data_IF_772791714108
#
_entry.id   IF_772791714108
#
_cell.length_a   1.000
_cell.length_b   1.000
_cell.length_c   1.000
_cell.angle_alpha   90.00
_cell.angle_beta   90.00
_cell.angle_gamma   90.00
#
_symmetry.space_group_name_H-M   'P 1'
#
loop_
_entity.id
_entity.type
_entity.pdbx_description
1 polymer ?
#
# COMPACT_ATOMS: atom_id res chain seq x y z
N UNK A 1 -6.26 0.17 -11.52
CA UNK A 1 -5.73 -0.36 -12.71
C UNK A 1 -5.37 0.67 -13.49
N UNK A 2 -6.22 1.34 -13.85
CA UNK A 2 -6.19 2.14 -15.41
C UNK A 2 -4.70 2.32 -15.52
N UNK A 3 -3.66 2.85 -14.70
CA UNK A 3 -2.42 3.33 -15.13
C UNK A 3 -1.69 2.04 -15.63
N UNK A 4 -1.43 0.33 -15.15
CA UNK A 4 -1.04 -0.44 -15.36
C UNK A 4 -1.98 -1.24 -16.58
N UNK A 5 -3.17 -0.92 -17.19
CA UNK A 5 -3.68 -1.00 -18.11
C UNK A 5 -3.31 -0.69 -19.67
N UNK A 6 -3.09 1.15 -19.24
CA UNK A 6 -2.65 1.95 -19.97
C UNK A 6 -1.20 1.90 -20.82
N UNK A 7 -0.15 1.20 -19.48
CA UNK A 7 1.22 1.11 -19.92
C UNK A 7 1.62 -0.31 -19.79
N UNK A 8 1.09 -1.56 -20.38
CA UNK A 8 1.36 -3.23 -19.92
C UNK A 8 2.64 -3.25 -20.03
N UNK A 9 3.55 -2.73 -21.26
CA UNK A 9 5.78 -2.75 -20.82
C UNK A 9 6.04 -1.98 -19.75
N UNK A 10 7.57 -2.34 -19.65
CA UNK A 10 8.20 -1.61 -18.65
C UNK A 10 8.62 -0.06 -18.83
N UNK A 11 8.59 -0.26 -20.29
CA UNK A 11 8.64 1.27 -20.61
C UNK A 11 7.46 2.38 -20.55
N UNK A 12 6.61 3.02 -20.08
CA UNK A 12 5.45 3.89 -20.00
C UNK A 12 5.74 4.52 -21.72
N UNK A 13 4.45 4.72 -21.86
CA UNK A 13 3.57 5.40 -23.56
C UNK A 13 4.06 6.91 -23.28
N UNK A 14 4.62 7.77 -24.26
CA UNK A 14 5.01 9.09 -24.26
C UNK A 14 3.67 9.83 -23.53
N UNK A 15 2.59 9.70 -23.66
CA UNK A 15 1.67 10.20 -23.40
C UNK A 15 1.21 9.96 -21.79
N UNK A 16 1.38 8.76 -21.29
CA UNK A 16 1.55 9.25 -19.23
C UNK A 16 3.00 9.56 -19.09
N UNK A 17 3.90 9.54 -19.87
CA UNK A 17 5.24 10.57 -19.67
C UNK A 17 4.57 12.06 -19.50
N UNK A 18 4.49 12.89 -20.69
CA UNK A 18 3.56 14.10 -20.69
C UNK A 18 2.44 14.55 -19.37
N UNK A 19 1.92 13.30 -19.34
CA UNK A 19 0.38 13.66 -18.50
C UNK A 19 0.87 13.58 -16.90
N UNK A 20 2.27 13.15 -16.61
CA UNK A 20 2.56 13.83 -15.42
C UNK A 20 1.73 12.00 -14.53
N UNK A 21 1.21 11.28 -15.03
CA UNK A 21 0.67 9.70 -14.88
C UNK A 21 1.91 9.32 -13.63
N UNK A 22 3.13 9.03 -14.40
CA UNK A 22 3.92 8.73 -13.28
C UNK A 22 4.13 9.27 -12.02
N UNK A 23 4.62 11.08 -11.65
CA UNK A 23 4.27 11.30 -10.69
C UNK A 23 2.86 11.22 -9.78
N UNK A 24 2.28 11.39 -10.19
CA UNK A 24 0.99 11.11 -9.40
C UNK A 24 0.67 9.86 -8.87
N UNK A 25 0.87 8.50 -9.96
CA UNK A 25 1.28 7.25 -9.28
C UNK A 25 2.25 7.09 -8.11
N UNK A 26 3.45 7.67 -7.93
CA UNK A 26 4.16 7.78 -7.59
C UNK A 26 4.04 8.21 -6.02
N UNK A 27 3.15 9.55 -5.93
CA UNK A 27 2.55 10.17 -4.63
C UNK A 27 1.53 9.27 -4.15
N UNK A 28 0.45 8.47 -4.83
CA UNK A 28 -0.40 7.56 -4.21
C UNK A 28 0.58 6.41 -3.66
N UNK A 29 1.18 5.55 -4.32
CA UNK A 29 1.90 4.49 -3.55
C UNK A 29 2.98 5.19 -2.72
N UNK A 30 3.19 6.16 -2.41
CA UNK A 30 3.73 6.82 -0.89
C UNK A 30 2.59 6.62 -0.12
N UNK A 31 1.67 7.71 -0.41
CA UNK A 31 0.57 7.82 0.68
C UNK A 31 0.14 6.70 0.97
N UNK A 32 -0.02 5.53 0.21
CA UNK A 32 -0.52 4.61 0.46
C UNK A 32 0.09 3.20 1.16
N UNK A 33 1.74 3.21 0.91
CA UNK A 33 3.07 2.70 1.68
C UNK A 33 2.94 3.08 3.11
N UNK A 34 3.02 4.29 3.37
CA UNK A 34 3.32 5.26 4.68
C UNK A 34 2.05 5.02 5.62
N UNK A 35 0.88 4.95 4.75
CA UNK A 35 -0.30 5.15 5.74
C UNK A 35 -0.43 3.59 6.58
N UNK A 36 0.15 2.56 5.51
CA UNK A 36 0.01 1.29 6.15
C UNK A 36 0.91 1.29 7.25
N UNK A 37 1.80 1.81 6.89
CA UNK A 37 2.95 1.39 8.28
C UNK A 37 2.46 2.24 9.65
N UNK A 38 2.07 3.46 8.85
CA UNK A 38 1.42 4.44 10.45
C UNK A 38 -0.11 3.46 11.06
N UNK A 39 -0.82 3.11 10.20
CA UNK A 39 -2.01 2.54 10.92
C UNK A 39 -1.49 1.19 11.52
N UNK A 40 -0.36 0.62 11.54
CA UNK A 40 0.40 -0.40 12.10
C UNK A 40 0.86 0.51 13.55
N UNK A 41 1.14 1.35 13.98
CA UNK A 41 2.03 1.90 15.16
C UNK A 41 1.75 3.42 15.09
N UNK A 42 0.69 3.83 14.99
CA UNK A 42 0.19 5.29 15.36
C UNK A 42 -0.67 5.01 16.14
N UNK A 43 -0.76 5.96 17.37
CA UNK A 43 -1.70 5.50 18.51
C UNK A 43 -2.97 6.24 17.81
N UNK A 44 -4.02 5.85 18.33
CA UNK A 44 -5.80 5.62 18.04
C UNK A 44 -6.03 7.00 18.19
N UNK A 45 -6.35 7.73 16.64
CA UNK A 45 -6.72 8.73 17.00
C UNK A 45 -7.75 9.64 17.76
N UNK A 46 -8.63 8.74 18.16
CA UNK A 46 -9.65 9.10 19.44
C UNK A 46 -9.27 8.98 20.72
N UNK A 47 -8.96 7.89 21.01
CA UNK A 47 -8.41 7.61 22.26
C UNK A 47 -7.18 8.38 22.79
N UNK A 48 -6.32 8.21 21.50
CA UNK A 48 -4.34 8.34 21.91
C UNK A 48 -3.90 7.50 22.89
N UNK A 49 -4.68 6.36 22.87
CA UNK A 49 -4.07 4.87 23.28
C UNK A 49 -3.07 4.64 22.27
N UNK A 50 -1.93 4.07 23.33
CA UNK A 50 -0.49 3.41 22.38
C UNK A 50 -1.18 2.65 21.42
N UNK A 51 -0.54 1.89 20.45
CA UNK A 51 -1.38 1.12 19.73
C UNK A 51 0.20 0.37 18.73
N UNK A 52 0.33 -0.81 18.67
CA UNK A 52 1.10 -1.69 17.90
C UNK A 52 0.79 -3.13 17.27
N UNK A 53 0.24 -3.49 15.88
CA UNK A 53 -0.50 -4.35 15.47
C UNK A 53 0.28 -6.03 16.44
N UNK A 54 -0.24 -6.86 16.47
CA UNK A 54 0.19 -7.89 16.87
C UNK A 54 0.28 -8.85 15.74
N UNK A 55 -0.86 -8.76 14.44
CA UNK A 55 -0.95 -9.32 13.47
C UNK A 55 -1.65 -8.28 12.46
N UNK A 56 -1.40 -9.03 11.22
CA UNK A 56 -1.83 -8.41 9.59
C UNK A 56 -2.82 -9.13 9.11
N UNK A 57 -3.88 -8.55 9.04
CA UNK A 57 -5.00 -9.44 8.07
C UNK A 57 -5.25 -8.38 6.59
N UNK A 58 -4.71 -9.05 5.57
CA UNK A 58 -4.82 -8.22 4.15
C UNK A 58 -5.39 -8.62 2.83
N UNK A 59 -5.43 -8.39 1.52
CA UNK A 59 -6.24 -8.65 0.44
C UNK A 59 -4.82 -9.01 -0.12
N UNK A 60 -4.96 -9.15 -1.30
CA UNK A 60 -4.07 -10.04 -2.18
C UNK A 60 -3.09 -8.61 -2.71
N UNK A 61 -4.03 -7.67 -3.21
CA UNK A 61 -4.13 -6.41 -3.90
C UNK A 61 -3.99 -5.52 -3.02
N UNK A 62 -3.69 -5.43 -2.02
CA UNK A 62 -3.33 -4.50 -1.06
C UNK A 62 -1.86 -4.10 -1.16
N UNK A 63 -1.07 -2.44 -0.90
CA UNK A 63 -0.04 -2.75 -0.50
C UNK A 63 1.07 -2.69 0.43
N UNK A 64 2.06 -2.83 0.89
CA UNK A 64 2.72 -2.50 2.11
C UNK A 64 2.53 -3.63 3.25
N UNK A 65 1.80 -4.57 3.14
CA UNK A 65 1.47 -5.41 4.62
C UNK A 65 2.41 -6.38 4.74
N UNK A 66 3.13 -7.23 3.35
CA UNK A 66 4.09 -7.92 3.85
C UNK A 66 5.48 -7.36 4.60
N UNK A 67 6.16 -5.77 3.78
CA UNK A 67 6.74 -5.64 4.35
C UNK A 67 6.79 -4.86 6.10
N UNK A 68 5.44 -4.59 6.08
CA UNK A 68 5.26 -4.11 7.39
C UNK A 68 5.03 -5.06 8.49
N UNK A 69 4.38 -6.25 8.28
CA UNK A 69 4.47 -7.44 8.87
C UNK A 69 5.83 -7.74 9.80
N UNK A 70 6.62 -7.69 8.26
CA UNK A 70 8.34 -8.22 8.32
C UNK A 70 9.01 -7.34 9.61
N UNK A 71 9.00 -5.67 9.24
CA UNK A 71 9.46 -4.88 10.04
C UNK A 71 8.77 -4.86 11.25
N UNK A 72 7.41 -5.68 11.78
CA UNK A 72 7.28 -5.95 12.83
C UNK A 72 7.28 -7.27 14.02
N UNK A 73 8.12 -7.93 12.76
CA UNK A 73 7.94 -9.48 13.27
C UNK A 73 6.52 -10.27 13.70
N UNK A 74 5.63 -9.58 13.09
CA UNK A 74 4.54 -10.06 13.01
C UNK A 74 3.44 -11.29 11.51
N UNK A 75 2.53 -12.20 12.57
CA UNK A 75 1.82 -12.75 11.27
C UNK A 75 1.33 -11.59 10.41
N UNK A 76 1.54 -12.26 8.92
CA UNK A 76 0.67 -11.33 7.56
C UNK A 76 -0.45 -12.96 7.07
N UNK A 77 -1.73 -12.57 7.18
CA UNK A 77 -2.59 -13.06 6.85
C UNK A 77 -3.26 -12.70 5.59
N UNK A 78 -3.10 -13.55 4.20
CA UNK A 78 -3.58 -12.77 3.16
C UNK A 78 -4.87 -13.88 2.72
N UNK A 79 -6.11 -13.03 2.58
CA UNK A 79 -7.36 -13.12 2.29
C UNK A 79 -7.59 -12.57 0.80
N UNK A 80 -8.55 -13.30 0.26
CA UNK A 80 -9.01 -12.71 -1.01
C UNK A 80 -10.42 -12.74 -0.76
N UNK A 81 -11.20 -11.58 -0.68
CA UNK A 81 -12.66 -11.39 -0.91
C UNK A 81 -13.29 -11.69 -2.16
N UNK A 82 -13.16 -12.11 -3.27
CA UNK A 82 -13.28 -12.99 -4.39
C UNK A 82 -13.15 -14.12 -4.32
N UNK A 83 -13.95 -15.03 -4.78
CA UNK A 83 -13.42 -16.28 -4.99
C UNK A 83 -12.79 -16.58 -6.46
#
# INVERSE_FOLDING_TARGET
>A
MSYMVRNPGLIPSMESLKGGDIGKKRRMMREMLHGCWRSCIDPNSISSELFVADAIIANPPSFAHVHCAQALGVSAHTMFTMP
#
